data_IF_310964161819
#
_entry.id   IF_310964161819
#
_cell.length_a   1.000
_cell.length_b   1.000
_cell.length_c   1.000
_cell.angle_alpha   90.00
_cell.angle_beta   90.00
_cell.angle_gamma   90.00
#
_symmetry.space_group_name_H-M   'P 1'
#
loop_
_entity.id
_entity.type
_entity.pdbx_description
1 polymer ?
#
# COMPACT_ATOMS: atom_id res chain seq x y z
N UNK A 1 -15.08 9.83 7.37
CA UNK A 1 -14.16 8.63 7.13
C UNK A 1 -13.14 8.57 8.29
N UNK A 2 -13.21 7.34 9.10
CA UNK A 2 -12.50 7.56 9.89
C UNK A 2 -11.25 6.65 9.79
N UNK A 3 -9.96 7.71 10.44
CA UNK A 3 -8.21 7.09 10.09
C UNK A 3 -8.42 6.32 11.03
N UNK A 4 -8.15 4.96 11.19
CA UNK A 4 -7.56 4.10 12.12
C UNK A 4 -6.49 3.26 11.51
N UNK A 5 -4.69 3.96 12.12
CA UNK A 5 -3.79 3.68 12.17
C UNK A 5 -3.17 2.42 12.92
N UNK A 6 -2.75 1.80 12.84
CA UNK A 6 -3.04 0.26 13.61
C UNK A 6 -1.47 -0.12 13.89
N UNK A 7 -0.37 0.07 14.28
CA UNK A 7 1.31 0.20 14.18
C UNK A 7 2.32 -0.24 15.12
N UNK A 8 2.94 -1.29 14.46
CA UNK A 8 4.25 -1.39 15.50
C UNK A 8 5.81 -0.64 14.61
N UNK A 9 6.32 0.45 15.25
CA UNK A 9 7.20 1.15 14.61
C UNK A 9 8.34 0.65 15.26
N UNK A 10 9.20 0.48 14.20
CA UNK A 10 10.63 -0.45 14.55
C UNK A 10 11.08 -0.34 14.13
N UNK A 11 12.55 0.20 13.83
CA UNK A 11 13.93 0.01 12.72
C UNK A 11 14.34 -1.26 12.42
N UNK A 12 13.79 -2.00 13.39
CA UNK A 12 13.72 -3.95 13.30
C UNK A 12 13.22 -4.14 11.74
N UNK A 13 13.69 -4.65 10.60
CA UNK A 13 12.65 -5.30 9.94
C UNK A 13 12.24 -6.88 10.47
N UNK A 14 10.99 -7.06 9.84
CA UNK A 14 10.61 -8.30 10.09
C UNK A 14 11.68 -9.71 9.46
N UNK A 15 11.82 -9.05 8.45
CA UNK A 15 13.32 -10.33 8.17
C UNK A 15 14.43 -9.95 7.36
N UNK A 16 15.52 -10.01 8.04
CA UNK A 16 16.54 -9.10 7.87
C UNK A 16 17.21 -9.19 6.46
N UNK A 17 17.92 -8.85 5.12
CA UNK A 17 17.95 -8.67 4.46
C UNK A 17 16.93 -9.18 3.62
N UNK A 18 15.85 -9.27 3.26
CA UNK A 18 14.60 -9.32 2.10
C UNK A 18 15.02 -8.55 0.97
N UNK A 19 15.39 -7.46 1.29
CA UNK A 19 15.83 -6.54 -0.20
C UNK A 19 16.77 -5.85 -0.57
N UNK A 20 17.78 -6.80 -0.55
CA UNK A 20 19.21 -6.50 -0.60
C UNK A 20 18.94 -4.85 -1.77
N UNK A 21 18.45 -5.50 -2.77
CA UNK A 21 18.48 -4.42 -3.74
C UNK A 21 17.77 -3.02 -3.02
N UNK A 22 16.62 -2.54 -1.82
CA UNK A 22 16.62 -1.37 -1.40
C UNK A 22 17.98 -1.46 -0.48
N UNK A 23 18.70 -2.02 0.35
CA UNK A 23 19.81 -1.22 0.76
C UNK A 23 20.71 -0.76 -0.13
N UNK A 24 20.92 -1.55 -1.46
CA UNK A 24 21.46 -0.53 -3.05
C UNK A 24 21.22 0.15 -2.92
N UNK A 25 20.40 0.70 -3.74
CA UNK A 25 19.16 2.33 -3.43
C UNK A 25 19.42 3.07 -2.03
N UNK A 26 19.17 2.79 -0.70
CA UNK A 26 19.16 3.47 0.35
C UNK A 26 20.84 4.60 0.46
N UNK A 27 21.79 3.29 0.40
CA UNK A 27 23.23 3.43 0.47
C UNK A 27 23.74 4.24 -0.94
N UNK A 28 23.33 4.32 -1.87
CA UNK A 28 23.95 5.12 -2.93
C UNK A 28 23.89 6.08 -3.16
N UNK A 29 22.85 7.24 -2.53
CA UNK A 29 22.41 8.54 -2.27
C UNK A 29 22.11 9.11 -0.88
N UNK A 30 22.81 10.29 -0.51
CA UNK A 30 22.43 11.17 1.07
C UNK A 30 20.67 11.20 1.05
N UNK A 31 20.35 11.90 -0.15
CA UNK A 31 18.50 11.56 -0.01
C UNK A 31 18.13 10.86 0.01
N UNK A 32 18.03 9.69 -0.66
CA UNK A 32 17.83 7.98 -0.11
C UNK A 32 17.90 7.41 0.89
N UNK A 33 18.84 7.82 1.91
CA UNK A 33 19.27 7.22 3.09
C UNK A 33 18.14 6.88 3.84
N UNK A 34 18.12 5.34 4.45
CA UNK A 34 17.13 5.04 4.98
C UNK A 34 16.35 6.14 6.57
N UNK A 35 15.39 6.82 6.38
CA UNK A 35 14.97 7.29 7.60
C UNK A 35 14.28 6.36 8.30
N UNK A 36 14.93 6.82 9.91
CA UNK A 36 14.11 5.26 11.16
C UNK A 36 12.46 5.90 11.09
N UNK A 37 12.03 4.13 11.03
CA UNK A 37 10.70 4.02 10.81
C UNK A 37 9.77 5.07 11.91
N UNK A 38 9.94 5.70 12.16
CA UNK A 38 9.10 6.62 13.32
C UNK A 38 9.21 8.25 12.84
N UNK A 39 10.21 8.43 11.87
CA UNK A 39 10.27 9.62 11.18
C UNK A 39 9.35 8.79 9.58
N UNK A 40 9.50 7.91 9.23
CA UNK A 40 8.32 7.63 8.38
C UNK A 40 7.03 7.40 8.22
N UNK A 41 6.77 7.16 9.82
CA UNK A 41 5.46 7.16 10.43
C UNK A 41 4.43 8.87 10.77
N UNK A 42 5.95 9.25 10.71
CA UNK A 42 5.54 10.79 11.19
C UNK A 42 5.05 11.14 9.85
N UNK A 43 5.69 11.28 8.59
CA UNK A 43 5.77 11.71 7.74
C UNK A 43 4.81 11.32 6.68
N UNK A 44 4.13 9.75 6.54
CA UNK A 44 2.41 9.15 6.55
C UNK A 44 1.63 10.04 7.34
N UNK A 45 1.49 10.07 8.45
CA UNK A 45 0.42 10.74 9.19
C UNK A 45 0.90 12.23 8.68
N UNK A 46 1.62 12.89 8.25
CA UNK A 46 1.53 14.38 8.03
C UNK A 46 0.89 14.26 6.60
N UNK A 47 1.14 13.33 5.76
CA UNK A 47 0.62 13.45 4.40
C UNK A 47 -1.42 13.53 4.77
N UNK A 48 -1.55 12.20 5.90
CA UNK A 48 -3.15 11.83 5.86
C UNK A 48 -3.74 12.82 6.61
N UNK A 49 -2.99 13.89 7.42
CA UNK A 49 -3.42 14.92 8.00
C UNK A 49 -4.01 16.40 7.06
N UNK A 50 -3.42 16.01 5.64
CA UNK A 50 -4.46 16.86 4.87
C UNK A 50 -5.99 16.28 3.75
N UNK A 51 -6.17 14.82 4.72
CA UNK A 51 -7.64 14.21 4.44
C UNK A 51 -8.77 14.67 5.53
N UNK A 52 -9.86 14.93 5.19
CA UNK A 52 -10.93 15.44 6.17
C UNK A 52 -11.33 13.99 7.10
N UNK A 53 -11.26 13.80 8.38
CA UNK A 53 -11.48 12.71 9.28
C UNK A 53 -12.88 12.79 9.43
N UNK A 54 -13.40 11.77 9.81
CA UNK A 54 -14.70 12.42 11.04
C UNK A 54 -14.31 11.85 12.55
N UNK A 55 -13.19 10.89 12.20
CA UNK A 55 -12.51 10.45 13.54
C UNK A 55 -10.91 10.45 13.65
N UNK A 56 -10.28 10.28 14.21
CA UNK A 56 -8.48 9.77 14.42
C UNK A 56 -8.24 9.12 15.33
N UNK A 57 -8.00 7.62 14.51
CA UNK A 57 -7.74 6.77 16.19
C UNK A 57 -6.24 6.57 15.73
N UNK A 58 -5.13 7.05 16.73
CA UNK A 58 -4.04 6.15 16.32
C UNK A 58 -3.58 5.10 17.54
N UNK A 59 -3.91 3.81 17.02
CA UNK A 59 -2.91 2.63 17.90
C UNK A 59 -1.89 2.47 17.29
N UNK A 60 -0.84 2.19 18.60
CA UNK A 60 0.67 2.27 17.93
C UNK A 60 1.50 1.09 19.54
N UNK A 61 2.64 0.87 19.14
CA UNK A 61 3.77 0.55 20.10
C UNK A 61 4.96 1.08 19.39
N UNK A 62 6.24 1.40 19.95
CA UNK A 62 7.08 2.36 19.77
C UNK A 62 8.32 1.15 20.32
N UNK A 63 8.90 0.53 18.99
CA UNK A 63 10.39 -0.12 20.04
C UNK A 63 10.87 0.56 20.86
N UNK A 64 11.52 1.88 20.68
CA UNK A 64 11.72 2.71 21.71
C UNK A 64 10.85 3.70 22.43
N UNK A 65 10.59 3.09 23.16
CA UNK A 65 9.74 3.77 24.21
C UNK A 65 9.76 5.26 24.83
N UNK A 66 11.63 5.29 24.56
CA UNK A 66 11.37 6.66 24.90
C UNK A 66 10.94 8.07 23.77
N UNK A 67 10.91 7.54 22.85
CA UNK A 67 10.05 8.21 22.06
C UNK A 67 8.77 8.23 22.06
N UNK A 68 7.76 7.54 22.31
CA UNK A 68 6.49 8.05 22.68
C UNK A 68 5.77 9.49 22.69
N UNK A 69 6.70 10.32 24.20
CA UNK A 69 6.17 11.65 23.86
C UNK A 69 6.23 12.47 22.89
N UNK A 70 7.61 12.00 22.29
CA UNK A 70 7.61 12.59 20.84
C UNK A 70 7.01 12.31 19.77
N UNK A 71 6.38 11.06 19.62
CA UNK A 71 5.67 10.74 19.07
C UNK A 71 4.10 11.25 19.10
N UNK A 72 3.59 11.43 20.54
CA UNK A 72 2.24 11.48 20.87
C UNK A 72 2.56 13.32 20.68
N UNK A 73 3.22 13.92 20.85
CA UNK A 73 3.22 15.34 20.60
C UNK A 73 3.10 15.97 18.93
N UNK A 74 4.18 14.78 18.28
CA UNK A 74 3.58 15.43 16.52
C UNK A 74 2.00 14.65 16.20
N UNK A 75 1.34 13.69 16.56
CA UNK A 75 0.49 13.06 16.56
C UNK A 75 -0.86 14.18 16.75
N UNK A 76 -0.71 14.99 18.12
CA UNK A 76 -1.67 15.89 18.53
C UNK A 76 -1.34 17.53 18.15
N UNK A 77 -0.41 17.45 17.31
CA UNK A 77 -0.14 18.76 16.89
C UNK A 77 -0.29 18.68 15.11
N UNK A 78 -0.77 17.63 14.69
CA UNK A 78 -1.66 17.38 13.38
C UNK A 78 -2.75 17.33 13.22
N UNK A 79 -3.47 16.65 14.25
CA UNK A 79 -4.66 16.26 13.93
C UNK A 79 -5.77 16.65 15.44
N UNK A 80 -6.68 17.56 14.98
CA UNK A 80 -7.68 17.77 16.27
C UNK A 80 -7.94 16.56 17.03
N UNK A 81 -8.15 16.55 18.54
CA UNK A 81 -8.53 15.43 19.07
C UNK A 81 -8.67 14.36 18.79
N UNK A 82 -7.45 13.40 18.52
CA UNK A 82 -7.13 12.16 18.29
C UNK A 82 -6.63 11.46 19.59
N UNK A 83 -7.81 10.16 18.60
CA UNK A 83 -7.93 9.02 20.15
C UNK A 83 -6.54 8.47 20.03
N UNK A 84 -5.58 8.54 21.02
CA UNK A 84 -4.39 7.71 20.52
C UNK A 84 -4.57 6.96 21.96
N UNK A 85 -4.21 5.76 21.51
CA UNK A 85 -3.85 4.03 22.21
C UNK A 85 -2.65 3.66 22.39
N UNK A 86 -1.91 3.16 22.97
CA UNK A 86 -0.90 2.49 23.51
C UNK A 86 -1.46 1.07 23.39
N UNK A 87 -0.10 0.14 22.60
CA UNK A 87 -0.47 -1.19 22.42
C UNK A 87 -0.98 -1.47 21.22
N UNK A 88 -0.34 -1.63 20.19
CA UNK A 88 -1.00 -1.91 18.79
C UNK A 88 -1.88 -3.34 18.87
N UNK A 89 -2.33 -3.65 18.04
CA UNK A 89 -3.20 -4.96 17.61
C UNK A 89 -2.37 -5.71 17.26
N UNK A 90 -2.31 -7.15 17.63
CA UNK A 90 -1.44 -8.08 17.43
C UNK A 90 -2.33 -9.77 17.63
N UNK A 91 -3.20 -9.82 17.82
CA UNK A 91 -4.42 -10.80 18.34
C UNK A 91 -5.93 -10.29 17.98
N UNK A 92 -6.72 -11.39 17.44
CA UNK A 92 -7.94 -11.06 17.62
C UNK A 92 -8.90 -10.54 18.65
N UNK A 93 -8.16 -10.70 19.91
CA UNK A 93 -9.23 -9.89 20.80
C UNK A 93 -8.76 -8.56 20.86
N UNK A 94 -7.30 -8.04 20.50
CA UNK A 94 -6.91 -6.43 20.33
C UNK A 94 -7.65 -5.83 18.87
N UNK A 95 -7.84 -6.50 18.49
CA UNK A 95 -8.06 -5.93 16.86
C UNK A 95 -10.07 -6.05 17.31
N UNK A 96 -10.71 -7.23 18.19
CA UNK A 96 -12.21 -6.54 18.20
C UNK A 96 -12.32 -5.65 19.53
N UNK A 97 -11.22 -5.40 19.94
CA UNK A 97 -11.36 -3.95 21.07
C UNK A 97 -11.20 -2.78 20.27
N UNK A 98 -10.62 -2.51 19.04
CA UNK A 98 -10.26 -1.58 18.27
C UNK A 98 -11.61 -1.47 17.39
N UNK A 99 -12.28 -2.28 16.85
CA UNK A 99 -13.56 -2.25 16.17
C UNK A 99 -14.96 -1.61 16.91
N UNK A 100 -14.78 -2.22 18.37
CA UNK A 100 -15.73 -2.01 19.31
C UNK A 100 -15.46 -0.15 19.66
N UNK A 101 -14.18 0.21 19.72
CA UNK A 101 -13.90 1.52 19.62
C UNK A 101 -14.26 2.17 18.64
N UNK A 102 -13.94 1.76 17.19
CA UNK A 102 -14.48 2.67 15.84
C UNK A 102 -16.35 2.48 15.60
N UNK A 103 -16.53 1.59 15.80
CA UNK A 103 -18.15 1.59 16.42
C UNK A 103 -18.92 2.74 16.87
N UNK A 104 -18.02 3.41 17.88
CA UNK A 104 -18.75 4.32 19.18
C UNK A 104 -18.77 6.27 17.56
N UNK A 105 -18.39 6.06 16.53
CA UNK A 105 -18.21 7.19 15.91
C UNK A 105 -19.28 6.93 14.78
N UNK A 106 -19.82 7.80 14.17
CA UNK A 106 -21.51 7.65 13.36
C UNK A 106 -20.66 8.22 12.06
N UNK A 107 -19.43 7.08 11.44
CA UNK A 107 -19.04 6.86 10.15
C UNK A 107 -18.54 5.38 9.96
N UNK A 108 -19.19 4.91 9.00
CA UNK A 108 -19.09 3.58 8.69
C UNK A 108 -17.75 3.10 8.14
N UNK A 109 -17.48 4.12 7.31
CA UNK A 109 -15.74 3.78 6.64
C UNK A 109 -14.68 4.28 7.27
N UNK A 110 -13.45 3.15 6.97
CA UNK A 110 -12.51 2.95 7.83
C UNK A 110 -11.07 3.45 6.86
N UNK A 111 -10.78 4.36 6.77
CA UNK A 111 -9.48 4.43 6.36
C UNK A 111 -8.33 3.20 7.00
N UNK A 112 -8.03 2.04 7.31
CA UNK A 112 -7.04 1.39 7.38
C UNK A 112 -5.74 1.24 7.28
N UNK A 113 -4.61 1.85 7.85
CA UNK A 113 -3.72 1.71 7.75
C UNK A 113 -2.79 0.43 9.14
N UNK A 114 -3.26 -0.49 8.74
CA UNK A 114 -2.57 -1.72 9.07
C UNK A 114 -0.96 -1.71 8.63
N UNK A 115 -0.08 -0.71 7.98
CA UNK A 115 1.45 -0.44 7.62
C UNK A 115 1.15 1.12 7.96
N UNK A 116 3.23 1.45 8.13
CA UNK A 116 2.76 3.13 8.44
C UNK A 116 3.78 3.79 7.64
N UNK A 117 3.76 3.26 6.22
CA UNK A 117 4.38 3.71 5.39
C UNK A 117 4.60 3.84 3.75
N UNK A 118 3.24 4.37 4.05
CA UNK A 118 2.20 4.59 2.73
C UNK A 118 1.46 5.82 2.60
N UNK A 119 2.32 6.96 2.94
CA UNK A 119 1.82 8.25 2.47
C UNK A 119 0.76 9.04 1.54
N UNK A 120 -0.03 9.24 1.84
CA UNK A 120 -1.10 9.78 0.41
C UNK A 120 -0.22 10.90 -0.09
N UNK A 121 0.28 11.25 -1.33
CA UNK A 121 1.52 11.52 -2.65
C UNK A 121 0.32 12.01 -3.20
N UNK A 122 -0.58 12.19 -3.19
CA UNK A 122 -1.66 12.44 -4.00
C UNK A 122 -1.38 14.45 -4.02
N UNK A 123 -1.52 15.35 -5.33
CA UNK A 123 -1.30 17.12 -5.29
C UNK A 123 -2.84 17.57 -5.50
N UNK A 124 -3.65 16.40 -5.04
CA UNK A 124 -5.43 16.46 -5.04
C UNK A 124 -6.18 15.51 -4.55
N UNK A 125 -7.26 15.87 -4.07
CA UNK A 125 -8.22 14.70 -2.92
C UNK A 125 -9.62 14.61 -4.13
N UNK A 126 -9.60 14.92 -5.16
CA UNK A 126 -11.03 14.47 -5.83
C UNK A 126 -10.88 13.06 -6.64
N UNK A 127 -9.48 12.22 -6.56
CA UNK A 127 -9.80 11.09 -6.91
C UNK A 127 -9.85 10.47 -5.91
N UNK A 128 -9.92 10.85 -4.57
CA UNK A 128 -9.89 9.95 -3.64
C UNK A 128 -11.65 9.93 -3.33
N UNK A 129 -12.65 11.20 -3.63
CA UNK A 129 -13.63 11.67 -3.16
C UNK A 129 -14.55 11.17 -4.18
N UNK A 130 -14.17 10.56 -5.43
CA UNK A 130 -14.54 10.00 -6.10
C UNK A 130 -14.84 8.55 -6.29
N UNK A 131 -13.35 8.06 -5.76
CA UNK A 131 -13.47 6.35 -5.13
C UNK A 131 -14.59 6.16 -4.23
N UNK A 132 -14.33 7.21 -3.32
CA UNK A 132 -15.33 6.72 -2.06
C UNK A 132 -17.12 7.43 -2.13
N UNK A 133 -17.05 7.97 -3.39
CA UNK A 133 -18.33 7.85 -4.17
C UNK A 133 -19.08 6.90 -4.68
N UNK A 134 -18.17 5.90 -5.27
CA UNK A 134 -17.89 4.78 -6.04
C UNK A 134 -18.42 3.67 -4.61
N UNK A 135 -17.28 3.83 -3.74
CA UNK A 135 -17.82 2.57 -2.21
C UNK A 135 -18.71 2.77 -2.13
N UNK A 136 -19.37 4.02 -1.65
CA UNK A 136 -20.68 4.29 -0.82
C UNK A 136 -22.10 3.89 -1.85
N UNK A 137 -21.85 4.13 -3.19
CA UNK A 137 -23.07 3.31 -4.10
C UNK A 137 -23.07 1.95 -4.39
N UNK A 138 -21.72 1.45 -4.12
CA UNK A 138 -21.73 -0.43 -4.09
C UNK A 138 -22.20 -0.82 -3.00
N UNK A 139 -21.56 -0.02 -1.57
CA UNK A 139 -22.37 -0.25 -0.42
C UNK A 139 -23.85 -0.51 -0.16
N UNK A 140 -24.52 -0.07 -1.35
CA UNK A 140 -26.20 -0.20 -1.21
C UNK A 140 -26.21 -1.67 -1.45
N UNK A 141 -25.40 -2.60 -2.30
CA UNK A 141 -25.63 -4.07 -3.14
C UNK A 141 -24.53 -4.82 -2.20
N UNK A 142 -23.67 -4.17 -1.78
CA UNK A 142 -22.62 -5.45 -1.32
C UNK A 142 -21.91 -5.01 -0.23
N UNK A 143 -22.27 -6.41 0.76
CA UNK A 143 -21.96 -6.28 2.09
C UNK A 143 -20.53 -5.71 2.80
N UNK A 144 -19.49 -6.42 1.83
CA UNK A 144 -18.24 -6.79 1.96
C UNK A 144 -17.62 -5.37 0.75
N UNK A 145 -17.36 -3.65 1.13
CA UNK A 145 -17.10 -2.99 0.16
C UNK A 145 -15.29 -2.21 0.14
N UNK A 146 -14.85 -1.83 -0.35
CA UNK A 146 -13.40 -1.26 -0.11
C UNK A 146 -12.52 -0.37 -1.24
N UNK A 147 -11.73 0.63 -0.66
CA UNK A 147 -11.08 0.86 -1.90
C UNK A 147 -9.75 0.38 -1.90
N UNK A 148 -8.81 0.10 -2.50
CA UNK A 148 -7.59 -0.53 -2.37
C UNK A 148 -6.96 1.26 -3.08
N UNK A 149 -6.30 2.14 -1.69
CA UNK A 149 -5.80 3.42 -2.15
C UNK A 149 -4.12 3.35 -2.35
N UNK A 150 -3.29 2.13 -1.92
CA UNK A 150 -2.48 1.94 -2.26
C UNK A 150 -2.17 0.78 -3.58
N UNK A 151 -0.82 0.12 -3.47
CA UNK A 151 -0.17 -0.56 -4.66
C UNK A 151 -1.00 -0.29 -5.50
N UNK A 152 -0.48 0.94 -6.87
CA UNK A 152 -1.63 1.62 -7.48
C UNK A 152 -0.93 0.77 -8.47
N UNK A 153 0.12 -0.17 -9.01
CA UNK A 153 0.23 -0.47 -10.39
C UNK A 153 -0.43 -2.10 -10.28
N UNK A 154 -0.65 -2.72 -9.09
CA UNK A 154 -1.41 -3.96 -8.63
C UNK A 154 -2.71 -4.15 -8.69
N UNK A 155 -3.53 -2.73 -7.95
CA UNK A 155 -4.35 -2.64 -7.95
C UNK A 155 -5.18 -1.99 -9.49
N UNK A 156 -4.53 -1.38 -10.33
CA UNK A 156 -5.26 -1.00 -11.16
C UNK A 156 -5.16 -1.60 -12.54
N UNK A 157 -4.42 -2.92 -12.17
CA UNK A 157 -3.82 -4.20 -13.46
C UNK A 157 -4.97 -5.19 -12.61
N UNK A 158 -5.16 -5.15 -11.59
CA UNK A 158 -5.51 -6.66 -11.20
C UNK A 158 -7.32 -6.78 -11.92
N UNK A 159 -8.28 -5.92 -12.06
CA UNK A 159 -8.88 -6.06 -12.97
C UNK A 159 -9.05 -6.64 -14.40
N UNK A 160 -7.87 -6.14 -15.21
CA UNK A 160 -8.07 -6.09 -16.23
C UNK A 160 -7.56 -7.27 -16.91
N UNK A 161 -8.37 -8.31 -17.83
CA UNK A 161 -8.16 -9.31 -18.01
C UNK A 161 -6.62 -9.60 -19.46
N UNK A 162 -6.11 -9.95 -19.47
CA UNK A 162 -4.25 -9.41 -20.28
C UNK A 162 -3.59 -8.87 -19.56
N UNK A 163 -3.62 -7.88 -19.27
CA UNK A 163 -2.53 -7.61 -18.12
C UNK A 163 -2.02 -8.47 -17.11
N UNK A 164 -0.90 -8.51 -17.07
CA UNK A 164 0.66 -9.58 -16.51
C UNK A 164 -0.06 -9.92 -15.13
N UNK A 165 0.01 -8.74 -14.15
CA UNK A 165 -0.60 -8.81 -12.88
C UNK A 165 -1.90 -10.00 -12.56
N UNK A 166 -3.42 -9.32 -13.82
CA UNK A 166 -4.47 -10.29 -13.18
C UNK A 166 -4.22 -11.61 -13.90
N UNK A 167 -3.47 -11.67 -15.07
CA UNK A 167 -3.25 -13.13 -15.18
C UNK A 167 -2.52 -14.33 -14.52
N UNK A 168 -2.18 -13.58 -13.86
CA UNK A 168 -0.93 -14.38 -12.69
C UNK A 168 -1.18 -14.64 -11.50
N UNK A 169 -2.25 -13.30 -10.90
CA UNK A 169 -2.14 -13.07 -9.59
C UNK A 169 -3.92 -13.52 -8.75
N UNK A 170 -4.54 -12.99 -9.82
CA UNK A 170 -5.61 -12.77 -9.86
C UNK A 170 -6.82 -12.71 -10.67
N UNK A 171 -6.86 -13.85 -11.39
CA UNK A 171 -7.40 -14.04 -13.15
C UNK A 171 -9.23 -14.17 -12.91
N UNK A 172 -9.33 -14.53 -11.73
CA UNK A 172 -11.19 -14.81 -11.13
C UNK A 172 -12.09 -13.28 -10.83
N UNK A 173 -10.71 -11.95 -11.02
CA UNK A 173 -11.30 -10.67 -10.28
C UNK A 173 -12.21 -10.20 -11.92
N UNK A 174 -13.43 -9.57 -11.86
CA UNK A 174 -13.72 -8.81 -13.18
C UNK A 174 -14.34 -7.83 -12.87
N UNK A 175 -14.29 -6.36 -13.49
CA UNK A 175 -15.12 -5.07 -13.58
C UNK A 175 -16.49 -5.60 -13.83
N UNK A 176 -16.65 -4.80 -12.82
CA UNK A 176 -18.19 -4.07 -12.26
C UNK A 176 -18.64 -2.95 -12.90
N UNK A 177 -17.83 -2.04 -12.62
CA UNK A 177 -18.57 0.03 -13.07
C UNK A 177 -17.22 0.12 -13.17
N UNK A 178 -16.70 1.31 -14.10
CA UNK A 178 -16.01 2.00 -14.19
C UNK A 178 -16.39 3.38 -14.31
N UNK A 179 -15.16 4.42 -14.13
CA UNK A 179 -15.84 5.90 -14.87
C UNK A 179 -14.14 6.46 -15.10
N UNK A 180 -14.02 7.93 -15.08
CA UNK A 180 -12.96 8.63 -15.54
C UNK A 180 -11.78 8.58 -14.01
N UNK A 181 -12.41 8.42 -12.85
CA UNK A 181 -11.14 8.40 -11.41
C UNK A 181 -10.84 7.17 -11.52
N UNK A 182 -12.19 6.43 -11.40
CA UNK A 182 -11.64 5.19 -10.76
C UNK A 182 -12.77 3.62 -11.31
N UNK A 183 -12.29 2.81 -11.10
CA UNK A 183 -12.57 0.93 -11.09
C UNK A 183 -13.18 0.59 -10.50
N UNK A 184 -14.38 -0.41 -9.91
CA UNK A 184 -15.00 -0.62 -9.43
C UNK A 184 -14.59 -2.08 -9.92
N UNK A 185 -14.56 -3.26 -9.17
CA UNK A 185 -14.64 -4.97 -9.55
C UNK A 185 -14.47 -6.01 -8.66
N UNK A 186 -15.42 -7.11 -8.59
CA UNK A 186 -15.41 -8.08 -7.66
C UNK A 186 -14.30 -8.65 -7.47
N UNK A 187 -13.85 -9.08 -6.13
CA UNK A 187 -12.73 -9.83 -5.61
C UNK A 187 -13.77 -11.49 -5.10
N UNK A 188 -13.72 -12.22 -5.89
CA UNK A 188 -14.35 -13.75 -5.16
C UNK A 188 -14.26 -14.14 -3.80
N UNK A 189 -13.01 -14.01 -3.80
CA UNK A 189 -12.19 -14.58 -2.80
C UNK A 189 -11.87 -13.64 -1.57
N UNK A 190 -12.12 -12.13 -1.71
CA UNK A 190 -11.89 -10.91 -0.76
C UNK A 190 -10.61 -10.62 -1.51
N UNK A 191 -10.22 -9.44 -0.98
CA UNK A 191 -8.85 -8.75 -0.93
C UNK A 191 -8.19 -8.55 -0.01
N UNK A 192 -7.37 -9.09 0.52
CA UNK A 192 -6.73 -8.60 2.06
C UNK A 192 -5.39 -7.85 1.88
N UNK A 193 -5.59 -6.81 1.74
CA UNK A 193 -4.47 -6.00 2.06
C UNK A 193 -4.23 -4.77 3.31
N UNK A 194 -3.41 -4.54 4.29
CA UNK A 194 -3.12 -3.58 5.54
C UNK A 194 -3.65 -2.26 4.77
N UNK A 195 -3.05 -1.72 3.83
CA UNK A 195 -3.40 -0.37 3.31
C UNK A 195 -4.81 -0.22 2.12
N UNK A 196 -5.78 -0.33 2.97
CA UNK A 196 -7.26 -0.63 2.01
C UNK A 196 -8.17 0.35 3.34
N UNK A 197 -9.05 1.35 2.52
CA UNK A 197 -10.25 2.06 2.71
C UNK A 197 -11.39 0.53 3.35
N UNK A 198 -11.82 0.32 4.07
CA UNK A 198 -12.84 -0.74 4.17
C UNK A 198 -14.01 0.01 4.83
N UNK A 199 -15.41 -0.51 4.54
CA UNK A 199 -16.54 -0.29 5.35
C UNK A 199 -16.19 -1.76 6.61
N UNK A 200 -17.07 -1.15 8.04
CA UNK A 200 -16.76 -1.44 8.90
C UNK A 200 -17.14 -2.71 9.26
N UNK A 201 -18.17 -3.06 8.11
CA UNK A 201 -18.76 -4.64 8.12
C UNK A 201 -17.66 -5.69 7.44
N UNK A 202 -16.68 -5.19 7.00
CA UNK A 202 -15.99 -5.96 6.40
C UNK A 202 -14.27 -5.96 7.19
N UNK A 203 -13.74 -4.86 7.96
CA UNK A 203 -13.43 -4.49 9.25
C UNK A 203 -13.57 -5.68 10.23
N UNK A 204 -14.58 -5.80 10.37
CA UNK A 204 -15.58 -6.56 11.44
C UNK A 204 -15.43 -8.21 10.93
N UNK A 205 -15.60 -8.44 9.63
CA UNK A 205 -15.47 -9.75 9.03
C UNK A 205 -13.81 -10.32 9.32
N UNK A 206 -12.82 -9.47 9.03
CA UNK A 206 -11.44 -9.23 8.96
C UNK A 206 -11.15 -9.73 10.24
N UNK A 207 -11.57 -9.43 11.12
CA UNK A 207 -10.84 -9.46 12.50
C UNK A 207 -11.78 -9.94 13.95
N UNK A 208 -13.25 -10.03 13.30
CA UNK A 208 -13.78 -10.14 14.50
C UNK A 208 -14.80 -11.49 14.59
N UNK A 209 -14.59 -12.05 13.30
CA UNK A 209 -15.38 -13.18 12.89
C UNK A 209 -14.68 -14.56 12.90
N UNK A 210 -15.06 -15.30 13.35
CA UNK A 210 -14.14 -16.72 13.19
C UNK A 210 -13.41 -16.83 14.12
N UNK A 211 -12.68 -18.00 14.56
CA UNK A 211 -11.92 -18.47 15.83
C UNK A 211 -10.19 -18.55 14.95
N UNK A 212 -9.66 -17.28 15.27
CA UNK A 212 -8.13 -17.42 15.09
C UNK A 212 -7.57 -18.12 16.25
N UNK A 213 -7.81 -18.33 17.10
CA UNK A 213 -7.61 -18.65 18.56
C UNK A 213 -6.45 -17.68 18.84
N UNK A 214 -5.34 -18.37 19.82
CA UNK A 214 -4.69 -17.66 20.44
C UNK A 214 -3.44 -17.47 19.65
N UNK A 215 -3.47 -17.03 18.16
CA UNK A 215 -2.21 -17.14 17.07
C UNK A 215 -2.28 -15.61 16.59
N UNK A 216 -1.01 -15.13 16.90
CA UNK A 216 -0.59 -13.84 16.13
C UNK A 216 -1.33 -13.48 15.49
N UNK A 217 -1.88 -12.08 15.54
CA UNK A 217 -3.02 -11.67 14.17
C UNK A 217 -2.09 -10.47 13.84
N UNK A 218 -0.81 -9.97 12.74
CA UNK A 218 -0.57 -8.52 12.42
C UNK A 218 -1.12 -7.78 12.15
N UNK A 219 -1.97 -7.96 10.79
CA UNK A 219 -2.63 -7.01 9.79
C UNK A 219 -3.34 -8.24 9.00
N UNK A 220 -4.25 -7.58 7.80
CA UNK A 220 -5.44 -8.21 7.02
C UNK A 220 -4.82 -9.47 6.51
N UNK A 221 -3.65 -9.63 5.80
CA UNK A 221 -2.98 -10.16 4.57
C UNK A 221 -2.55 -11.58 5.94
N UNK A 222 -2.64 -11.55 7.32
CA UNK A 222 -2.27 -12.45 8.53
C UNK A 222 -3.15 -13.29 8.17
N UNK A 223 -4.43 -13.11 8.16
CA UNK A 223 -5.76 -13.99 8.55
C UNK A 223 -6.39 -14.07 6.73
N UNK A 224 -6.06 -14.06 5.92
CA UNK A 224 -6.40 -14.19 4.17
C UNK A 224 -7.35 -15.86 4.21
N UNK A 225 -6.09 -16.57 5.20
CA UNK A 225 -6.17 -18.30 4.72
C UNK A 225 -7.91 -18.52 5.56
N UNK A 226 -7.54 -17.70 6.56
CA UNK A 226 -8.59 -18.37 7.67
C UNK A 226 -9.81 -17.63 8.14
N UNK A 227 -10.03 -16.04 6.92
CA UNK A 227 -11.56 -15.92 7.35
C UNK A 227 -11.72 -15.81 5.75
N UNK A 228 -12.83 -16.52 5.15
CA UNK A 228 -13.67 -16.30 3.96
C UNK A 228 -14.26 -15.00 3.80
N UNK A 229 -13.76 -14.25 2.88
CA UNK A 229 -14.16 -12.84 2.59
C UNK A 229 -15.03 -13.53 1.09
N UNK A 230 -15.91 -13.37 0.46
CA UNK A 230 -16.60 -13.61 -0.58
C UNK A 230 -17.64 -12.68 -1.48
N UNK A 231 -16.93 -12.59 -2.60
CA UNK A 231 -17.53 -11.40 -3.41
C UNK A 231 -17.55 -9.93 -2.78
N UNK A 232 -16.05 -9.95 -2.69
CA UNK A 232 -15.90 -8.28 -1.91
C UNK A 232 -15.78 -7.46 -2.56
N UNK A 233 -16.39 -6.37 -2.86
CA UNK A 233 -16.28 -4.93 -4.16
C UNK A 233 -14.91 -4.12 -3.88
N UNK A 234 -13.99 -4.07 -4.54
CA UNK A 234 -13.11 -3.22 -4.71
C UNK A 234 -12.81 -2.30 -5.48
N UNK A 235 -12.63 -0.73 -5.13
CA UNK A 235 -12.84 0.39 -6.00
C UNK A 235 -11.02 0.61 -6.07
N UNK A 236 -10.32 0.75 -7.22
CA UNK A 236 -9.25 1.37 -7.07
C UNK A 236 -9.30 2.82 -8.09
N UNK A 237 -8.57 3.12 -7.76
CA UNK A 237 -8.11 4.83 -8.66
C UNK A 237 -7.42 4.58 -9.63
N UNK A 238 -7.79 5.24 -10.28
CA UNK A 238 -7.06 5.19 -11.70
C UNK A 238 -6.05 6.46 -11.77
N UNK A 239 -5.75 7.29 -10.47
CA UNK A 239 -4.42 8.27 -10.30
C UNK A 239 -3.77 7.23 -9.12
N UNK A 240 -2.54 7.38 -8.81
CA UNK A 240 -2.16 6.79 -7.76
C UNK A 240 -2.46 7.95 -6.87
N UNK A 241 -2.48 7.59 -5.59
CA UNK A 241 -3.17 8.46 -4.50
C UNK A 241 -2.10 8.36 -3.49
N UNK A 242 -1.66 7.13 -2.92
CA UNK A 242 -0.06 6.94 -2.21
C UNK A 242 0.44 6.05 -2.85
N UNK A 243 1.84 6.26 -2.47
CA UNK A 243 3.03 5.36 -2.81
C UNK A 243 3.83 5.10 -1.52
N UNK A 244 4.12 3.44 -1.68
CA UNK A 244 4.85 2.74 -0.82
C UNK A 244 6.08 2.89 -0.71
N UNK A 245 6.63 3.46 0.47
CA UNK A 245 8.08 4.07 0.92
C UNK A 245 9.15 3.40 0.70
N UNK A 246 9.14 1.79 0.69
CA UNK A 246 9.76 1.46 0.75
C UNK A 246 10.28 0.96 -0.74
N UNK A 247 9.09 1.41 -2.00
CA UNK A 247 9.02 1.30 -3.09
C UNK A 247 8.11 -0.23 -3.33
N UNK A 248 8.79 -1.04 -4.46
CA UNK A 248 7.51 -2.17 -4.78
C UNK A 248 8.38 -3.75 -4.77
N UNK A 249 9.04 -3.80 -3.61
CA UNK A 249 10.29 -4.77 -3.20
C UNK A 249 9.73 -6.03 -2.93
N UNK A 250 8.19 -5.72 -2.33
CA UNK A 250 7.69 -7.12 -2.66
C UNK A 250 7.30 -8.14 -3.83
N UNK A 251 7.28 -7.30 -4.65
CA UNK A 251 6.95 -7.69 -5.87
C UNK A 251 7.78 -8.35 -6.92
N UNK A 252 9.22 -7.69 -6.08
CA UNK A 252 10.33 -9.14 -6.32
C UNK A 252 10.11 -10.45 -6.32
N UNK A 253 9.12 -11.27 -5.59
CA UNK A 253 8.65 -12.43 -5.27
C UNK A 253 7.54 -12.93 -6.12
N UNK A 254 7.17 -11.71 -6.63
CA UNK A 254 5.51 -12.43 -7.74
C UNK A 254 6.77 -12.12 -8.83
N UNK A 255 5.61 -12.78 -10.10
CA UNK A 255 6.16 -12.91 -11.22
C UNK A 255 6.27 -12.01 -12.13
N UNK A 256 5.73 -10.62 -11.36
CA UNK A 256 5.61 -9.45 -12.02
C UNK A 256 6.34 -8.46 -11.20
N UNK A 257 7.68 -8.05 -11.16
CA UNK A 257 8.52 -7.45 -10.11
C UNK A 257 8.49 -6.16 -10.78
N UNK A 258 8.96 -4.92 -10.09
CA UNK A 258 8.81 -3.34 -10.33
C UNK A 258 10.07 -2.60 -9.73
N UNK A 259 11.13 -2.80 -10.74
CA UNK A 259 12.53 -2.65 -10.47
C UNK A 259 12.65 -0.81 -9.78
N UNK A 260 13.50 -0.92 -9.36
CA UNK A 260 13.38 0.46 -8.43
C UNK A 260 13.60 2.04 -9.40
N UNK A 261 14.29 1.53 -10.35
CA UNK A 261 14.87 2.53 -11.36
C UNK A 261 13.74 3.27 -12.39
N UNK A 262 12.55 2.71 -12.10
CA UNK A 262 11.22 2.97 -12.45
C UNK A 262 10.24 3.25 -11.16
N UNK A 263 9.99 2.62 -10.33
CA UNK A 263 9.47 2.48 -9.12
C UNK A 263 10.22 2.85 -7.81
N UNK A 264 10.90 4.16 -7.67
CA UNK A 264 12.22 4.19 -6.50
C UNK A 264 11.72 4.05 -5.03
N UNK A 265 11.92 3.54 -4.24
CA UNK A 265 11.79 4.24 -2.81
C UNK A 265 11.52 5.62 -2.85
N UNK A 266 10.64 6.61 -2.05
CA UNK A 266 10.22 7.28 -1.26
C UNK A 266 11.48 7.93 -0.09
N UNK A 267 11.72 9.05 -0.12
CA UNK A 267 12.29 10.19 0.83
C UNK A 267 11.90 11.08 1.96
N UNK A 268 12.16 11.21 2.63
CA UNK A 268 11.94 12.47 3.45
C UNK A 268 12.32 13.92 2.86
N UNK A 269 12.60 14.69 2.45
CA UNK A 269 13.09 16.20 2.03
C UNK A 269 13.51 16.40 2.76
N UNK A 270 14.92 16.76 2.52
CA UNK A 270 15.32 17.48 3.69
C UNK A 270 14.72 18.99 4.13
N UNK A 271 14.96 19.38 5.15
CA UNK A 271 13.64 20.61 6.01
C UNK A 271 12.31 20.19 6.01
N UNK A 272 12.18 18.91 5.74
CA UNK A 272 10.21 18.81 5.41
C UNK A 272 9.45 18.96 7.29
N UNK A 273 10.07 18.44 8.28
CA UNK A 273 9.66 18.71 9.22
C UNK A 273 9.84 19.77 10.18
N UNK A 274 10.90 20.72 9.46
CA UNK A 274 11.04 22.27 9.85
C UNK A 274 10.92 23.26 9.37
N UNK A 275 9.24 22.85 8.09
CA UNK A 275 8.79 23.31 7.01
C UNK A 275 9.88 24.10 6.39
N UNK A 276 11.02 23.93 6.34
CA UNK A 276 12.30 24.73 5.48
C UNK A 276 12.79 23.89 4.48
N UNK A 277 11.27 22.91 3.55
CA UNK A 277 11.92 21.93 2.50
C UNK A 277 12.17 23.17 0.98
N UNK A 278 13.41 23.00 0.41
CA UNK A 278 13.67 24.02 -0.80
C UNK A 278 13.53 22.91 -2.26
N UNK A 279 13.11 23.66 -3.38
CA UNK A 279 12.45 22.43 -4.34
C UNK A 279 13.60 23.38 -5.29
N UNK A 280 14.34 22.22 -6.18
CA UNK A 280 15.13 22.66 -7.32
C UNK A 280 14.16 21.99 -8.61
N UNK A 281 14.02 22.46 -9.24
CA UNK A 281 13.11 22.51 -10.64
C UNK A 281 13.43 22.06 -11.75
N UNK A 282 13.58 21.33 -13.05
CA UNK A 282 14.17 21.63 -14.16
C UNK A 282 15.17 21.32 -14.30
N UNK A 283 16.21 21.09 -13.79
CA UNK A 283 17.72 21.35 -13.60
C UNK A 283 18.51 20.22 -13.83
N UNK A 284 19.63 19.85 -14.57
CA UNK A 284 20.18 18.87 -14.61
C UNK A 284 20.80 18.30 -14.13
N UNK A 285 21.54 18.95 -13.78
CA UNK A 285 22.69 18.96 -12.17
C UNK A 285 21.69 18.88 -10.91
N UNK A 286 22.56 17.78 -10.25
CA UNK A 286 21.78 17.80 -8.85
C UNK A 286 22.05 18.67 -8.18
N UNK A 287 21.22 19.50 -7.08
CA UNK A 287 22.00 20.38 -6.49
C UNK A 287 21.50 19.69 -4.57
N UNK A 288 22.63 19.59 -3.74
CA UNK A 288 22.62 19.14 -2.65
C UNK A 288 21.89 20.19 -1.72
N UNK A 289 21.29 19.75 -0.78
CA UNK A 289 20.38 20.34 0.13
C UNK A 289 19.18 20.81 -0.24
N UNK A 290 18.73 20.29 -1.67
CA UNK A 290 17.44 20.87 -2.30
C UNK A 290 16.99 19.13 -2.67
N UNK A 291 15.31 19.34 -2.97
CA UNK A 291 15.22 17.99 -3.45
C UNK A 291 14.92 18.91 -4.96
N UNK A 292 15.39 17.81 -5.51
CA UNK A 292 15.60 17.93 -7.12
C UNK A 292 14.32 17.39 -7.64
N UNK A 293 13.25 17.63 -8.22
CA UNK A 293 12.58 17.04 -9.54
C UNK A 293 12.90 17.88 -11.01
N UNK A 294 12.96 16.58 -11.64
CA UNK A 294 12.72 16.84 -13.22
C UNK A 294 12.49 15.53 -13.58
N UNK A 295 11.12 15.50 -14.32
CA UNK A 295 10.50 14.81 -15.15
C UNK A 295 11.23 14.19 -16.37
N UNK A 296 12.13 14.74 -16.91
CA UNK A 296 12.83 14.53 -17.90
C UNK A 296 14.72 14.12 -17.68
N UNK A 297 14.84 13.81 -16.19
CA UNK A 297 15.63 13.28 -16.28
C UNK A 297 15.44 12.23 -16.41
N UNK A 298 16.67 11.39 -17.09
CA UNK A 298 17.02 9.68 -17.22
C UNK A 298 16.97 9.33 -16.40
N UNK A 299 18.02 9.24 -15.27
CA UNK A 299 18.01 8.75 -14.30
C UNK A 299 17.69 9.50 -12.49
N UNK A 300 17.38 8.55 -11.37
CA UNK A 300 17.48 9.25 -10.41
C UNK A 300 18.86 9.54 -9.49
N UNK A 301 18.74 10.26 -8.57
CA UNK A 301 20.06 10.06 -7.95
C UNK A 301 20.78 9.43 -7.42
N UNK A 302 20.04 8.35 -6.98
CA UNK A 302 20.77 6.64 -6.50
C UNK A 302 21.53 5.51 -7.86
N UNK A 303 21.16 6.41 -8.96
CA UNK A 303 21.83 5.78 -10.12
C UNK A 303 23.12 6.78 -11.13
N UNK A 304 22.55 7.74 -10.87
CA UNK A 304 23.82 9.04 -11.12
C UNK A 304 23.37 10.33 -10.25
N UNK A 305 24.11 10.61 -8.92
CA UNK A 305 24.81 11.49 -8.40
C UNK A 305 24.68 12.67 -8.96
N UNK A 306 25.48 13.17 -9.84
CA UNK A 306 25.47 14.33 -10.67
C UNK A 306 24.38 14.93 -11.47
N UNK A 307 23.81 13.85 -12.35
CA UNK A 307 22.61 14.11 -13.39
C UNK A 307 21.11 13.48 -12.65
N UNK A 308 21.11 12.93 -12.04
CA UNK A 308 19.78 12.04 -11.56
C UNK A 308 19.00 13.01 -11.02
N UNK A 309 17.87 12.84 -10.63
CA UNK A 309 17.08 13.80 -9.75
C UNK A 309 16.36 12.60 -9.04
N UNK A 310 16.07 13.68 -7.43
CA UNK A 310 14.86 12.97 -6.48
C UNK A 310 13.85 12.33 -6.72
N UNK A 311 12.96 13.06 -8.00
CA UNK A 311 11.51 12.97 -8.48
C UNK A 311 11.57 13.20 -10.00
N UNK A 312 10.45 12.27 -10.95
CA UNK A 312 10.19 12.59 -11.84
C UNK A 312 8.74 12.78 -11.85
N UNK A 313 8.49 13.91 -11.08
CA UNK A 313 7.28 14.34 -10.99
C UNK A 313 6.54 15.77 -11.53
N UNK A 314 5.81 16.12 -12.25
CA UNK A 314 5.43 17.51 -12.94
C UNK A 314 5.31 18.78 -11.43
N UNK A 315 5.87 19.93 -11.71
CA UNK A 315 5.35 20.66 -10.49
C UNK A 315 3.91 20.76 -9.91
N UNK A 316 3.53 20.74 -10.82
CA UNK A 316 1.51 20.41 -10.44
C UNK A 316 1.19 19.44 -9.68
N UNK A 317 2.10 18.42 -9.98
CA UNK A 317 1.69 16.99 -9.50
C UNK A 317 2.83 16.99 -8.00
N UNK A 318 3.20 17.64 -7.28
CA UNK A 318 3.76 17.95 -6.08
C UNK A 318 2.51 17.10 -4.82
N UNK A 319 3.36 16.84 -4.23
CA UNK A 319 2.01 16.01 -3.04
C UNK A 319 1.55 17.18 -2.33
N UNK A 320 0.20 17.03 -2.40
CA UNK A 320 -0.30 18.39 -1.50
C UNK A 320 -0.31 18.54 -0.04
N UNK A 321 0.45 17.61 1.15
CA UNK A 321 1.29 17.50 2.42
C UNK A 321 2.39 18.36 1.86
N UNK A 322 3.36 18.63 1.00
CA UNK A 322 4.44 19.24 0.76
C UNK A 322 4.41 20.64 0.76
N UNK A 323 3.20 21.27 0.05
CA UNK A 323 3.23 22.65 -0.16
C UNK A 323 3.28 23.53 0.95
N UNK A 324 2.64 23.47 2.28
CA UNK A 324 2.89 24.56 3.47
C UNK A 324 4.39 24.11 3.92
N UNK A 325 5.22 23.13 3.57
CA UNK A 325 6.44 22.87 3.81
C UNK A 325 7.62 23.34 3.38
N UNK A 326 7.20 23.87 1.87
CA UNK A 326 8.06 24.14 0.79
C UNK A 326 8.63 25.71 1.55
N UNK A 327 9.80 26.41 2.03
CA UNK A 327 10.12 27.88 2.03
C UNK A 327 10.62 28.17 0.64
N UNK A 328 11.21 27.19 -0.44
CA UNK A 328 11.54 28.22 -1.56
C UNK A 328 11.77 27.20 -2.86
N UNK A 329 11.08 27.32 -3.66
CA UNK A 329 11.38 27.35 -5.43
C UNK A 329 12.19 27.52 -6.50
N UNK A 330 13.11 26.77 -6.82
CA UNK A 330 13.47 27.47 -7.92
C UNK A 330 13.22 26.94 -8.93
N UNK A 331 13.40 27.63 -10.27
CA UNK A 331 12.41 26.80 -11.37
C UNK A 331 13.87 27.17 -12.39
N UNK A 332 14.35 26.05 -13.03
CA UNK A 332 15.32 26.47 -14.50
C UNK A 332 14.55 27.23 -15.53
N UNK A 333 15.21 28.62 -15.76
CA UNK A 333 14.79 29.33 -16.57
C UNK A 333 14.67 28.76 -18.00
N UNK A 334 15.32 28.06 -18.29
CA UNK A 334 15.74 27.16 -19.93
C UNK A 334 15.27 26.02 -19.59
N UNK A 335 14.26 25.75 -18.85
CA UNK A 335 13.05 24.38 -18.91
C UNK A 335 12.12 24.65 -20.23
N UNK A 336 12.23 24.00 -21.13
CA UNK A 336 11.59 22.97 -22.00
C UNK A 336 10.07 22.79 -21.11
N UNK A 337 8.85 23.82 -21.15
CA UNK A 337 7.40 23.25 -20.89
C UNK A 337 7.35 22.21 -21.02
N UNK A 338 6.85 21.97 -22.66
CA UNK A 338 6.81 21.22 -23.60
C UNK A 338 7.24 19.68 -23.58
N UNK A 339 8.10 19.59 -23.15
CA UNK A 339 8.96 18.48 -23.25
C UNK A 339 8.67 18.17 -21.39
N UNK A 340 8.69 18.85 -20.78
CA UNK A 340 8.33 18.13 -19.50
C UNK A 340 6.96 18.15 -19.30
N UNK A 341 5.50 18.64 -19.83
CA UNK A 341 4.43 17.80 -19.42
C UNK A 341 4.72 16.71 -19.99
N UNK A 342 5.30 16.54 -21.27
CA UNK A 342 5.13 15.08 -21.96
C UNK A 342 5.65 13.94 -21.26
N UNK A 343 6.85 14.03 -20.34
CA UNK A 343 7.99 13.37 -19.75
C UNK A 343 6.91 13.20 -18.37
N UNK A 344 6.55 14.34 -17.85
CA UNK A 344 4.96 14.02 -16.51
C UNK A 344 4.40 12.83 -17.00
N UNK A 345 3.55 12.49 -18.37
CA UNK A 345 2.49 12.30 -18.87
C UNK A 345 2.95 10.55 -18.62
N UNK A 346 4.60 10.44 -19.60
CA UNK A 346 5.02 9.28 -19.85
C UNK A 346 5.17 8.40 -18.42
N UNK A 347 5.83 9.52 -17.35
CA UNK A 347 5.90 8.86 -16.28
C UNK A 347 4.30 8.20 -15.34
N UNK A 348 2.94 8.70 -15.69
CA UNK A 348 2.26 8.58 -14.82
C UNK A 348 1.46 7.59 -15.29
N UNK A 349 1.56 7.18 -17.22
CA UNK A 349 1.22 5.78 -18.16
C UNK A 349 2.15 4.89 -17.70
N UNK A 350 3.52 4.97 -17.59
CA UNK A 350 4.32 3.88 -17.06
C UNK A 350 4.01 3.36 -15.62
N UNK A 351 3.88 4.42 -14.91
CA UNK A 351 3.25 3.65 -13.53
C UNK A 351 1.32 2.90 -13.77
N UNK A 352 0.73 3.16 -14.21
CA UNK A 352 -0.45 2.60 -14.61
C UNK A 352 -0.38 1.56 -15.17
N UNK A 353 0.84 1.28 -15.73
CA UNK A 353 0.68 0.19 -16.80
C UNK A 353 2.39 -0.17 -16.71
N UNK A 354 2.94 -0.99 -15.52
CA UNK A 354 4.63 -0.95 -15.54
C UNK A 354 5.13 -2.63 -16.32
N UNK A 355 4.22 -3.28 -16.85
CA UNK A 355 4.62 -4.78 -17.03
C UNK A 355 4.12 -4.72 -18.57
N UNK A 356 5.08 -5.46 -19.29
CA UNK A 356 4.61 -5.70 -20.67
C UNK A 356 3.92 -6.91 -20.96
N UNK A 357 3.19 -7.01 -22.03
CA UNK A 357 1.88 -7.88 -22.34
C UNK A 357 2.74 -9.13 -21.83
N UNK A 358 1.90 -10.03 -21.99
CA UNK A 358 2.44 -11.59 -21.55
C UNK A 358 1.64 -12.15 -22.63
N UNK A 359 1.73 -13.24 -23.10
CA UNK A 359 1.01 -14.60 -23.80
C UNK A 359 -0.11 -15.26 -22.71
N UNK A 360 -1.04 -15.54 -23.07
CA UNK A 360 -2.21 -16.63 -22.22
C UNK A 360 -1.09 -17.60 -21.73
N UNK A 361 -0.32 -17.90 -22.82
CA UNK A 361 0.30 -19.72 -22.31
C UNK A 361 1.30 -19.38 -21.27
N UNK A 362 2.40 -18.26 -21.14
CA UNK A 362 3.12 -17.26 -20.57
C UNK A 362 2.29 -17.41 -19.35
N UNK A 363 1.61 -16.58 -18.75
CA UNK A 363 1.03 -16.59 -17.67
C UNK A 363 0.15 -17.77 -17.05
N UNK A 364 -0.12 -18.89 -17.96
CA UNK A 364 -0.68 -20.02 -17.54
C UNK A 364 0.99 -21.03 -16.58
N UNK A 365 1.70 -21.04 -17.38
CA UNK A 365 2.57 -21.90 -17.02
C UNK A 365 3.35 -20.84 -15.64
N UNK A 366 3.56 -19.64 -15.49
CA UNK A 366 3.48 -18.76 -14.28
C UNK A 366 2.82 -19.10 -13.22
N UNK A 367 1.86 -19.25 -13.35
CA UNK A 367 0.53 -19.98 -12.28
C UNK A 367 0.87 -21.59 -11.81
N UNK A 368 1.29 -22.30 -12.80
CA UNK A 368 1.58 -23.50 -12.81
C UNK A 368 3.04 -23.55 -11.66
N UNK A 369 4.15 -22.66 -12.09
CA UNK A 369 4.98 -22.62 -11.58
C UNK A 369 4.87 -22.26 -10.27
N UNK A 370 4.11 -21.80 -9.62
CA UNK A 370 3.92 -20.70 -8.54
C UNK A 370 2.99 -21.71 -7.91
N UNK A 371 1.81 -22.19 -8.13
CA UNK A 371 1.41 -23.39 -7.11
C UNK A 371 2.56 -24.53 -6.95
N UNK A 372 2.96 -24.97 -7.95
CA UNK A 372 4.32 -25.66 -7.73
C UNK A 372 5.20 -25.35 -6.51
N UNK A 373 5.65 -24.33 -6.62
CA UNK A 373 6.35 -23.99 -5.57
C UNK A 373 6.00 -23.67 -3.84
N UNK A 374 4.48 -23.55 -4.26
CA UNK A 374 3.60 -23.28 -2.72
C UNK A 374 3.50 -24.41 -2.46
N UNK A 375 3.48 -25.30 -3.37
CA UNK A 375 3.06 -26.91 -2.68
C UNK A 375 4.46 -27.81 -1.91
N UNK A 376 5.56 -27.51 -2.84
CA UNK A 376 6.74 -27.70 -2.29
C UNK A 376 7.58 -26.52 -1.12
N UNK A 377 7.18 -25.64 -1.04
CA UNK A 377 7.70 -24.91 0.63
C UNK A 377 6.79 -25.77 1.52
N UNK A 378 5.60 -26.38 1.23
CA UNK A 378 4.74 -26.90 2.37
C UNK A 378 5.16 -28.52 2.52
N UNK A 379 5.37 -28.92 1.49
CA UNK A 379 5.84 -30.38 1.59
C UNK A 379 6.55 -30.86 2.74
N UNK A 380 7.67 -30.24 3.08
CA UNK A 380 8.69 -30.94 4.02
C UNK A 380 7.80 -30.52 5.30
N UNK A 381 6.63 -29.68 5.55
CA UNK A 381 6.42 -29.65 6.89
C UNK A 381 5.02 -30.70 7.54
N UNK A 382 4.80 -31.13 6.15
CA UNK A 382 3.92 -32.02 6.41
C UNK A 382 4.09 -33.33 7.27
N UNK A 383 5.50 -34.12 6.82
CA UNK A 383 5.67 -35.29 7.88
C UNK A 383 6.32 -34.38 9.86
N UNK A 384 6.27 -33.06 9.48
CA UNK A 384 6.44 -32.79 10.91
C UNK A 384 4.98 -32.41 11.66
N UNK A 385 4.36 -32.11 10.75
CA UNK A 385 2.85 -31.87 11.68
C UNK A 385 2.03 -33.37 11.70
N UNK A 386 2.20 -33.88 11.26
CA UNK A 386 1.73 -35.21 11.52
C UNK A 386 2.59 -36.02 12.31
N UNK A 387 3.63 -35.75 13.06
CA UNK A 387 4.30 -36.44 14.06
C UNK A 387 3.82 -35.67 15.50
N UNK A 388 3.64 -34.53 15.16
CA UNK A 388 3.76 -33.48 16.34
C UNK A 388 1.99 -33.58 16.85
N UNK A 389 1.06 -34.25 16.31
CA UNK A 389 -0.17 -34.72 17.05
C UNK A 389 -1.27 -33.54 16.51
N UNK A 390 -0.34 -32.17 16.01
CA UNK A 390 -1.38 -31.25 15.20
C UNK A 390 -2.15 -30.93 14.11
N UNK A 391 -2.43 -31.92 13.28
CA UNK A 391 -3.22 -32.23 12.10
C UNK A 391 -3.93 -31.07 12.13
N UNK A 392 -4.38 -30.50 11.04
CA UNK A 392 -5.19 -29.76 11.19
C UNK A 392 -6.14 -30.47 10.08
N UNK A 393 -7.22 -30.35 9.89
CA UNK A 393 -7.98 -31.06 8.80
C UNK A 393 -7.51 -30.93 7.11
N UNK A 394 -6.15 -31.82 7.16
CA UNK A 394 -5.61 -31.68 5.59
C UNK A 394 -6.73 -31.81 4.76
N UNK A 395 -7.66 -33.03 4.68
CA UNK A 395 -8.86 -32.64 3.56
C UNK A 395 -9.58 -31.65 3.10
N UNK A 396 -9.43 -30.44 4.40
CA UNK A 396 -10.08 -29.54 3.56
C UNK A 396 -9.54 -28.41 3.12
N UNK A 397 -8.05 -28.43 3.49
CA UNK A 397 -7.57 -27.85 2.75
C UNK A 397 -6.71 -27.79 1.10
N UNK A 398 -6.77 -29.82 0.99
CA UNK A 398 -6.55 -30.09 -0.17
C UNK A 398 -7.35 -29.70 -1.02
N UNK A 399 -8.57 -29.83 -0.86
CA UNK A 399 -9.85 -29.42 -1.51
C UNK A 399 -10.42 -28.35 -1.92
N UNK A 400 -9.43 -27.20 -1.54
CA UNK A 400 -9.43 -26.12 -1.79
C UNK A 400 -8.38 -25.51 -2.87
N UNK A 401 -7.52 -25.80 -2.70
CA UNK A 401 -6.02 -26.11 -3.70
C UNK A 401 -6.23 -26.26 -4.85
N UNK A 402 -7.44 -27.59 -4.86
CA UNK A 402 -7.37 -27.90 -5.93
C UNK A 402 -8.30 -27.56 -7.28
N UNK A 403 -9.51 -26.76 -6.57
CA UNK A 403 -10.61 -26.17 -7.23
C UNK A 403 -12.00 -27.46 -7.94
N UNK A 404 -11.47 -28.32 -7.27
CA UNK A 404 -12.71 -29.74 -7.41
C UNK A 404 -13.73 -29.51 -6.75
N UNK A 405 -14.86 -28.04 -7.18
CA UNK A 405 -16.21 -28.80 -6.87
C UNK A 405 -16.71 -29.71 -6.54
N UNK A 406 -16.95 -30.28 -5.82
CA UNK A 406 -18.36 -31.60 -5.84
C UNK A 406 -19.62 -31.14 -6.98
N UNK A 407 -19.02 -31.88 -7.87
CA UNK A 407 -20.55 -32.54 -8.31
C UNK A 407 -21.39 -33.36 -7.40
N UNK A 408 -22.62 -32.21 -7.53
CA UNK A 408 -23.75 -32.69 -7.03
C UNK A 408 -23.87 -33.99 -7.95
N UNK A 409 -24.18 -35.49 -6.96
CA UNK A 409 -24.89 -36.02 -7.76
C UNK A 409 -26.05 -35.57 -7.31
N UNK A 410 -27.27 -36.01 -8.38
CA UNK A 410 -28.69 -35.90 -8.23
C UNK A 410 -29.12 -36.93 -7.78
N UNK A 411 -30.30 -36.97 -7.27
CA UNK A 411 -30.95 -37.88 -6.13
C UNK A 411 -30.73 -39.17 -7.02
#
# INVERSE_FOLDING_TARGET
MILYFDNYITDTPLVKGLYSDLDRVRDSHPAYKMPGKLNISKYTLASYAKIDWSAVVIKYSIEDSSKTGEFEAFVKSIFDKPVIIRGRSDSQGKFAESVKTLKQFDDEWIFYCGNNDHPFTSHERETLDNCMQMCKKHAQKSEFVSMAYSHFPESINAPYAGTRFHDITCPEVSVLEENEHCVASLFPNGAFDSVQMVNLSLLERWFCTGDLSNRRVIRSESIAHDVPVSNQVVVAPKKEICTHFDGYGHTAKLSCPLPYEKFPPLFIPQGFFESKMKIAYGYENYRQGWTNINPQAKDYCFVDAQRGTDSKIGASHLPLFWQDKISETDINPSLDTVADEKATVAELELRRHPWPKISRFSAMFYRMRNKANSVAKYAPLVPKMLMEGKAPDIRRDFSRFTGIGRKKRSP
#
